data_IF_057070807428
#
_entry.id   IF_057070807428
#
_cell.length_a   1.000
_cell.length_b   1.000
_cell.length_c   1.000
_cell.angle_alpha   90.00
_cell.angle_beta   90.00
_cell.angle_gamma   90.00
#
_symmetry.space_group_name_H-M   'P 1'
#
loop_
_entity.id
_entity.type
_entity.pdbx_description
1 polymer ?
#
# COMPACT_ATOMS: atom_id res chain seq x y z
N UNK A 1 18.04 13.97 0.00
CA UNK A 1 17.34 13.40 -1.13
C UNK A 1 15.82 13.19 -1.29
N UNK A 2 15.15 13.50 -2.29
CA UNK A 2 13.92 12.75 -2.90
C UNK A 2 13.69 11.43 -3.32
N UNK A 3 13.03 11.10 -2.78
CA UNK A 3 13.16 9.04 -3.86
C UNK A 3 11.29 8.97 -3.86
N UNK A 4 11.39 7.69 -5.21
CA UNK A 4 9.88 7.64 -5.72
C UNK A 4 8.63 7.36 -4.95
N UNK A 5 8.92 6.91 -3.87
CA UNK A 5 7.92 6.22 -2.51
C UNK A 5 7.94 7.65 -1.31
N UNK A 6 8.34 8.80 -1.53
CA UNK A 6 8.00 9.89 -0.95
C UNK A 6 6.93 10.21 -1.08
N UNK A 7 6.02 10.05 0.16
CA UNK A 7 4.59 10.39 0.28
C UNK A 7 4.43 11.82 0.29
N UNK A 8 5.14 12.35 0.86
CA UNK A 8 5.51 13.97 0.43
C UNK A 8 6.74 14.57 0.38
N UNK A 9 6.75 15.87 0.36
CA UNK A 9 8.13 16.50 0.56
C UNK A 9 8.23 17.64 1.53
N UNK A 10 9.73 17.55 1.88
CA UNK A 10 9.92 18.83 3.29
C UNK A 10 9.02 19.68 3.51
N UNK A 11 9.03 20.71 2.11
CA UNK A 11 7.88 21.81 2.34
C UNK A 11 6.54 21.70 2.73
N UNK A 12 5.80 20.24 2.66
CA UNK A 12 4.45 20.08 2.78
C UNK A 12 4.36 19.68 4.59
N UNK A 13 5.69 19.97 5.45
CA UNK A 13 5.71 19.62 6.60
C UNK A 13 5.27 20.92 7.15
N UNK A 14 4.59 21.35 8.60
CA UNK A 14 4.94 22.23 9.59
C UNK A 14 6.63 22.67 9.97
N UNK A 15 6.30 23.63 9.53
CA UNK A 15 7.56 24.47 9.90
C UNK A 15 8.36 23.91 11.53
N UNK A 16 8.04 23.58 12.65
CA UNK A 16 8.20 23.72 13.48
C UNK A 16 8.81 21.76 13.17
N UNK A 17 8.05 21.11 12.33
CA UNK A 17 9.12 19.68 12.36
C UNK A 17 10.33 19.34 11.06
N UNK A 18 10.06 20.40 10.21
CA UNK A 18 11.19 20.71 8.70
C UNK A 18 12.34 21.31 9.77
N UNK A 19 12.50 22.58 11.02
CA UNK A 19 13.29 22.75 11.85
C UNK A 19 13.92 22.35 13.16
N UNK A 20 13.29 20.99 13.20
CA UNK A 20 13.43 20.13 14.18
C UNK A 20 14.68 19.22 13.72
N UNK A 21 14.85 19.02 12.58
CA UNK A 21 15.81 17.97 12.10
C UNK A 21 16.90 18.31 11.06
N UNK A 22 18.36 17.80 11.12
CA UNK A 22 18.85 18.36 9.37
C UNK A 22 18.28 17.72 8.48
N UNK A 23 17.51 18.56 7.00
CA UNK A 23 17.28 18.29 6.12
C UNK A 23 17.61 16.97 5.50
N UNK A 24 19.13 16.32 5.82
CA UNK A 24 19.11 15.05 5.26
C UNK A 24 18.48 13.81 5.90
N UNK A 25 18.78 14.15 7.36
CA UNK A 25 18.09 13.01 8.36
C UNK A 25 16.59 13.03 8.09
N UNK A 26 15.89 14.38 7.48
CA UNK A 26 14.33 14.11 7.43
C UNK A 26 14.00 13.73 6.52
N UNK A 27 14.78 14.32 5.42
CA UNK A 27 14.42 13.05 4.54
C UNK A 27 14.23 11.72 4.14
N UNK A 28 15.35 10.99 5.47
CA UNK A 28 15.55 9.76 5.72
C UNK A 28 13.89 9.48 6.16
N UNK A 29 13.51 9.82 7.25
CA UNK A 29 12.45 9.81 7.88
C UNK A 29 11.34 9.50 7.05
N UNK A 30 11.18 11.06 6.10
CA UNK A 30 9.84 10.63 4.88
C UNK A 30 10.03 9.53 4.73
N UNK A 31 10.92 9.13 4.20
CA UNK A 31 11.22 7.82 3.10
C UNK A 31 10.84 6.50 3.95
N UNK A 32 11.19 6.07 5.41
CA UNK A 32 11.43 5.60 5.97
C UNK A 32 9.64 5.10 6.61
N UNK A 33 8.92 6.96 6.81
CA UNK A 33 7.67 6.85 7.14
C UNK A 33 6.56 6.15 5.76
N UNK A 34 7.00 6.94 4.52
CA UNK A 34 6.37 6.71 3.63
C UNK A 34 6.27 5.15 2.94
N UNK A 35 7.14 4.39 3.27
CA UNK A 35 7.12 2.98 3.72
C UNK A 35 6.28 2.11 4.50
N UNK A 36 6.31 2.55 5.92
CA UNK A 36 5.68 1.79 7.12
C UNK A 36 4.03 2.51 6.95
N UNK A 37 3.64 3.23 6.17
CA UNK A 37 2.80 3.34 5.50
C UNK A 37 1.80 2.71 4.49
N UNK A 38 2.67 2.27 3.58
CA UNK A 38 2.81 1.08 2.42
C UNK A 38 2.38 -0.50 3.07
N UNK A 39 3.37 -0.31 4.02
CA UNK A 39 3.56 -1.54 4.68
C UNK A 39 2.15 -2.07 5.04
N UNK A 40 1.85 -0.57 5.95
CA UNK A 40 0.07 -0.97 6.72
C UNK A 40 -0.66 -1.18 5.63
N UNK A 41 -0.94 -0.24 4.41
CA UNK A 41 -2.10 -0.85 3.41
C UNK A 41 -1.57 -1.93 3.05
N UNK A 42 -0.87 -2.13 3.23
CA UNK A 42 -0.61 -3.74 2.49
C UNK A 42 0.19 -4.06 0.99
N UNK A 43 -0.06 -2.43 0.11
CA UNK A 43 0.77 -2.50 -1.60
C UNK A 43 1.47 -1.35 -1.46
N UNK A 44 2.51 -1.51 -2.76
CA UNK A 44 3.40 0.04 -2.64
C UNK A 44 2.22 0.95 -3.28
N UNK A 45 2.17 2.52 -2.50
CA UNK A 45 1.44 3.36 -3.20
C UNK A 45 1.86 3.95 -4.20
N UNK A 46 3.30 4.71 -4.30
CA UNK A 46 3.86 5.11 -5.82
C UNK A 46 3.69 4.52 -6.71
N UNK A 47 3.43 5.50 -8.41
CA UNK A 47 3.57 5.04 -9.19
C UNK A 47 4.60 3.77 -9.90
N UNK A 48 3.73 2.38 -10.24
CA UNK A 48 4.48 1.81 -10.91
C UNK A 48 3.64 1.60 -12.16
N UNK A 49 4.42 1.33 -13.55
CA UNK A 49 3.87 1.08 -14.92
C UNK A 49 4.85 -0.36 -15.04
N UNK A 50 3.62 -0.86 -15.79
CA UNK A 50 4.29 -1.96 -16.50
C UNK A 50 4.33 -3.62 -15.30
N UNK A 51 3.45 -3.31 -14.49
CA UNK A 51 3.95 -4.38 -12.99
C UNK A 51 3.28 -5.48 -13.15
N UNK A 52 4.07 -6.61 -13.61
CA UNK A 52 3.78 -8.16 -13.95
C UNK A 52 3.75 -8.64 -12.88
N UNK A 53 2.20 -9.56 -12.71
CA UNK A 53 1.97 -10.08 -11.33
C UNK A 53 1.08 -11.39 -11.84
N UNK A 54 1.27 -12.26 -11.03
CA UNK A 54 0.64 -13.72 -10.35
C UNK A 54 -0.08 -13.95 -9.78
N UNK A 55 -1.06 -14.17 -10.52
CA UNK A 55 -2.17 -14.27 -9.59
C UNK A 55 -3.19 -15.33 -9.23
N UNK A 56 -3.90 -15.54 -7.94
CA UNK A 56 -4.46 -16.59 -7.51
C UNK A 56 -5.98 -16.74 -8.24
N UNK A 57 -6.32 -17.81 -8.91
CA UNK A 57 -7.84 -17.60 -9.90
C UNK A 57 -8.30 -18.39 -8.72
N UNK A 58 -9.27 -17.99 -8.11
CA UNK A 58 -10.56 -18.83 -7.23
C UNK A 58 -11.62 -19.68 -7.78
N UNK A 59 -11.72 -19.32 -9.22
CA UNK A 59 -12.74 -20.01 -10.22
C UNK A 59 -13.81 -18.65 -9.50
N UNK A 60 -14.19 -18.32 -11.14
CA UNK A 60 -15.88 -17.52 -11.29
C UNK A 60 -15.32 -15.82 -11.50
N UNK A 61 -16.33 -14.97 -11.38
CA UNK A 61 -16.25 -13.72 -12.00
C UNK A 61 -15.36 -12.95 -11.46
N UNK A 62 -14.62 -13.16 -10.63
CA UNK A 62 -13.55 -12.05 -9.47
C UNK A 62 -12.46 -13.20 -9.48
N UNK A 63 -11.08 -11.66 -9.76
CA UNK A 63 -10.29 -11.98 -9.20
C UNK A 63 -9.27 -10.83 -8.28
N UNK A 64 -7.98 -11.27 -7.50
CA UNK A 64 -7.82 -10.32 -6.71
C UNK A 64 -6.10 -10.38 -7.15
N UNK A 65 -5.87 -9.40 -7.06
CA UNK A 65 -4.44 -8.73 -7.65
C UNK A 65 -3.92 -8.65 -6.32
N UNK A 66 -2.48 -9.25 -6.01
CA UNK A 66 -1.88 -8.28 -4.61
C UNK A 66 -1.52 -6.79 -4.54
N UNK A 67 -1.18 -6.37 -5.93
CA UNK A 67 -1.09 -4.33 -5.79
C UNK A 67 -2.29 -4.30 -5.81
N UNK A 68 -2.79 -3.22 -4.83
CA UNK A 68 -3.73 -2.11 -4.75
C UNK A 68 -3.36 -1.34 -5.73
N UNK A 69 -4.61 0.09 -5.61
CA UNK A 69 -4.22 1.20 -7.02
C UNK A 69 -4.25 0.99 -7.72
N UNK A 70 -5.04 0.06 -8.33
CA UNK A 70 -4.57 -0.43 -10.02
C UNK A 70 -5.36 0.46 -10.96
N UNK A 71 -4.71 0.82 -11.98
CA UNK A 71 -4.70 2.55 -12.59
C UNK A 71 -5.70 1.47 -14.11
N UNK A 72 -4.71 0.64 -14.71
CA UNK A 72 -5.32 0.14 -15.94
C UNK A 72 -4.62 -1.29 -15.82
N UNK A 73 -5.60 -2.26 -16.73
CA UNK A 73 -4.77 -3.45 -16.93
C UNK A 73 -4.22 -3.57 -18.52
N UNK A 74 -3.44 -4.08 -18.75
CA UNK A 74 -2.94 -3.91 -20.56
C UNK A 74 -2.91 -5.07 -20.93
N UNK A 75 -2.56 -6.27 -19.90
CA UNK A 75 -2.60 -8.02 -20.66
C UNK A 75 -2.76 -8.65 -19.61
N UNK A 76 -3.58 -9.18 -19.83
CA UNK A 76 -3.82 -10.35 -19.38
C UNK A 76 -3.81 -11.86 -19.81
N UNK A 77 -3.02 -12.65 -19.48
CA UNK A 77 -2.57 -13.89 -19.71
C UNK A 77 -2.96 -15.27 -18.79
N UNK A 78 -3.77 -16.18 -19.60
CA UNK A 78 -4.00 -17.51 -18.98
C UNK A 78 -3.38 -18.52 -19.13
N UNK A 79 -3.05 -19.21 -19.10
CA UNK A 79 -2.32 -20.84 -19.29
C UNK A 79 -1.51 -20.64 -20.40
N UNK A 80 -0.76 -19.34 -20.49
CA UNK A 80 0.10 -19.13 -21.43
C UNK A 80 -0.58 -18.22 -22.88
N UNK A 81 -1.91 -18.42 -23.05
CA UNK A 81 -2.53 -17.32 -23.73
C UNK A 81 -2.99 -16.33 -23.45
N UNK A 82 -2.97 -15.62 -24.47
CA UNK A 82 -3.09 -13.98 -24.25
C UNK A 82 -4.60 -13.93 -24.23
N UNK A 83 -5.32 -13.02 -23.27
CA UNK A 83 -6.83 -12.85 -23.03
C UNK A 83 -6.60 -11.40 -23.72
N UNK A 84 -8.07 -11.04 -24.83
CA UNK A 84 -8.40 -9.66 -24.34
C UNK A 84 -8.33 -8.79 -23.16
N UNK A 85 -7.76 -7.83 -22.63
CA UNK A 85 -7.77 -7.34 -21.09
C UNK A 85 -9.20 -6.28 -21.29
N UNK A 86 -9.98 -5.94 -22.70
CA UNK A 86 -11.17 -5.28 -22.29
C UNK A 86 -12.37 -6.85 -22.01
N UNK A 87 -11.89 -7.70 -22.16
CA UNK A 87 -13.24 -8.68 -21.34
C UNK A 87 -13.11 -9.13 -20.16
N UNK A 88 -11.82 -7.98 -19.15
CA UNK A 88 -12.29 -7.58 -17.85
C UNK A 88 -12.21 -6.16 -17.42
N UNK A 89 -13.11 -5.89 -16.18
CA UNK A 89 -13.16 -4.73 -15.89
C UNK A 89 -12.87 -4.50 -14.24
N UNK A 90 -12.04 -3.29 -14.48
CA UNK A 90 -11.58 -2.56 -12.85
C UNK A 90 -12.61 -2.43 -12.18
N UNK A 91 -13.20 -3.62 -11.22
CA UNK A 91 -14.66 -3.02 -10.06
C UNK A 91 -14.11 -2.54 -9.08
N UNK A 92 -13.03 -2.61 -8.21
CA UNK A 92 -12.26 -2.16 -7.39
C UNK A 92 -10.98 -1.76 -7.59
N UNK A 93 -10.29 -1.03 -7.92
CA UNK A 93 -9.06 -0.40 -8.51
C UNK A 93 -8.87 -0.83 -7.33
N UNK A 94 -8.45 0.31 -5.56
CA UNK A 94 -8.01 0.69 -4.64
C UNK A 94 -7.94 -0.62 -4.20
N UNK A 95 -8.67 -1.75 -4.08
CA UNK A 95 -8.39 -3.06 -3.42
C UNK A 95 -7.46 -3.38 -4.55
N UNK A 96 -7.19 -3.55 -5.78
CA UNK A 96 -7.36 -4.70 -7.10
C UNK A 96 -8.11 -5.23 -7.65
N UNK A 97 -9.19 -5.51 -7.09
CA UNK A 97 -10.57 -6.46 -7.63
C UNK A 97 -10.65 -5.98 -9.33
N UNK A 98 -10.43 -7.47 -9.94
CA UNK A 98 -10.87 -7.24 -11.25
C UNK A 98 -12.08 -7.92 -11.27
N UNK A 99 -13.30 -7.65 -12.09
CA UNK A 99 -14.47 -8.56 -12.62
C UNK A 99 -14.12 -8.89 -14.58
N UNK A 100 -14.49 -10.18 -14.28
CA UNK A 100 -14.80 -10.87 -15.37
C UNK A 100 -16.48 -10.67 -16.33
N UNK A 101 -15.88 -10.17 -17.54
CA UNK A 101 -17.31 -9.95 -18.19
C UNK A 101 -17.54 -10.82 -19.09
N UNK A 102 -16.46 -11.44 -19.79
CA UNK A 102 -16.39 -12.36 -20.67
C UNK A 102 -16.59 -14.04 -19.77
N UNK A 103 -15.62 -14.90 -20.26
CA UNK A 103 -15.25 -16.13 -19.58
C UNK A 103 -15.28 -15.99 -18.22
N UNK A 104 -15.57 -16.75 -17.27
CA UNK A 104 -14.57 -16.67 -15.80
C UNK A 104 -13.35 -16.47 -15.60
N UNK A 105 -12.88 -16.26 -14.59
CA UNK A 105 -11.58 -16.52 -14.18
C UNK A 105 -11.29 -18.31 -13.73
N UNK A 106 -10.35 -19.03 -14.52
CA UNK A 106 -9.84 -20.44 -14.20
C UNK A 106 -9.66 -20.25 -12.63
N UNK A 107 -9.97 -21.91 -11.91
CA UNK A 107 -9.68 -21.89 -10.93
C UNK A 107 -7.94 -22.46 -11.25
N UNK A 108 -7.33 -21.97 -10.12
CA UNK A 108 -5.78 -22.08 -10.11
C UNK A 108 -5.52 -23.20 -9.08
N UNK A 109 -5.79 -23.80 -8.54
CA UNK A 109 -5.57 -25.18 -7.32
C UNK A 109 -5.32 -26.12 -7.49
N UNK A 110 -5.57 -27.50 -6.97
CA UNK A 110 -5.63 -28.48 -6.81
C UNK A 110 -7.28 -28.95 -6.38
N UNK A 111 -8.00 -30.31 -7.41
CA UNK A 111 -9.30 -30.62 -7.31
C UNK A 111 -9.12 -31.83 -6.08
N UNK A 112 -9.74 -32.26 -5.70
CA UNK A 112 -9.85 -33.76 -5.25
C UNK A 112 -10.79 -34.66 -6.20
N UNK A 113 -9.47 -35.32 -6.83
CA UNK A 113 -10.57 -36.44 -7.72
C UNK A 113 -11.50 -37.51 -6.98
N UNK A 114 -12.96 -37.38 -6.96
CA UNK A 114 -14.04 -37.83 -6.24
C UNK A 114 -15.23 -37.36 -6.77
N UNK A 115 -16.07 -38.25 -6.16
CA UNK A 115 -17.58 -37.89 -6.84
C UNK A 115 -18.60 -36.51 -6.55
N UNK A 116 -17.81 -35.68 -6.10
CA UNK A 116 -17.65 -34.03 -6.54
C UNK A 116 -16.23 -33.47 -6.42
N UNK A 117 -16.31 -32.81 -7.63
CA UNK A 117 -14.97 -31.74 -7.85
C UNK A 117 -15.07 -30.19 -6.41
N UNK A 118 -14.85 -30.64 -5.45
CA UNK A 118 -14.84 -29.72 -4.55
C UNK A 118 -13.36 -28.88 -4.42
N UNK A 119 -12.82 -27.81 -4.41
CA UNK A 119 -11.52 -26.95 -5.10
C UNK A 119 -11.06 -27.17 -3.27
N UNK A 120 -9.91 -28.00 -2.97
CA UNK A 120 -9.18 -27.85 -1.94
C UNK A 120 -8.80 -26.58 -1.28
N UNK A 121 -8.36 -25.86 -2.75
CA UNK A 121 -7.14 -24.61 -1.86
C UNK A 121 -6.78 -24.13 -3.54
N UNK A 122 -7.27 -23.23 -3.53
CA UNK A 122 -6.69 -22.00 -4.76
C UNK A 122 -4.99 -21.68 -4.53
N UNK A 123 -4.38 -22.18 -5.33
CA UNK A 123 -2.86 -21.94 -5.17
C UNK A 123 -2.41 -20.48 -6.17
N UNK A 124 -0.79 -19.99 -6.41
CA UNK A 124 -0.51 -19.20 -7.40
C UNK A 124 0.49 -20.54 -8.41
N UNK A 125 -0.33 -21.16 -9.27
CA UNK A 125 0.61 -21.77 -9.96
C UNK A 125 1.34 -21.09 -10.97
N UNK A 126 1.64 -19.62 -11.18
CA UNK A 126 1.95 -18.61 -12.48
C UNK A 126 0.86 -18.57 -13.92
N UNK A 127 0.01 -19.56 -13.90
CA UNK A 127 -0.74 -19.61 -14.91
C UNK A 127 -1.70 -18.64 -15.15
N UNK A 128 -1.68 -17.57 -14.37
CA UNK A 128 -2.45 -16.31 -14.21
C UNK A 128 -1.53 -15.18 -14.08
N UNK A 129 -1.26 -14.38 -15.08
CA UNK A 129 -0.33 -13.51 -15.26
C UNK A 129 -1.30 -12.23 -15.68
N UNK A 130 -1.23 -10.77 -15.12
CA UNK A 130 -1.85 -9.84 -15.33
C UNK A 130 -0.96 -8.76 -15.51
N UNK A 131 -0.55 -7.92 -16.17
CA UNK A 131 -0.15 -6.67 -17.05
C UNK A 131 -0.47 -5.64 -16.81
N UNK A 132 -0.32 -4.57 -15.35
CA UNK A 132 -1.05 -3.53 -15.12
C UNK A 132 -0.67 -2.28 -14.37
N UNK A 133 -1.16 -0.94 -14.86
CA UNK A 133 -0.10 0.06 -13.87
C UNK A 133 -1.22 0.47 -12.47
N UNK A 134 -0.29 0.59 -11.58
CA UNK A 134 -0.79 0.80 -10.37
C UNK A 134 -0.09 1.72 -9.46
N UNK A 135 -0.49 1.97 -8.26
CA UNK A 135 -0.43 3.45 -7.32
C UNK A 135 -0.59 4.95 -7.78
N UNK A 136 -0.25 5.45 -7.04
CA UNK A 136 -0.43 6.93 -7.38
C UNK A 136 0.79 7.55 -7.41
N UNK A 137 0.74 8.63 -7.97
CA UNK A 137 2.21 9.68 -8.64
C UNK A 137 2.09 10.60 -7.16
N UNK A 138 3.34 10.09 -6.25
CA UNK A 138 3.65 11.03 -5.19
C UNK A 138 4.01 12.43 -5.64
N UNK A 139 3.83 13.29 -4.21
CA UNK A 139 5.15 14.21 -4.31
C UNK A 139 6.63 13.73 -4.48
N UNK A 140 7.28 12.95 -4.03
CA UNK A 140 8.38 12.39 -4.54
C UNK A 140 8.64 12.10 -5.80
N UNK A 141 7.95 11.32 -6.42
CA UNK A 141 8.00 10.97 -7.71
C UNK A 141 7.98 12.51 -8.74
N UNK A 142 7.06 13.70 -8.82
CA UNK A 142 6.91 14.55 -9.03
C UNK A 142 8.13 15.88 -8.92
N UNK A 143 8.64 15.65 -7.70
CA UNK A 143 10.29 16.26 -7.67
C UNK A 143 11.06 15.46 -8.57
N UNK A 144 11.48 14.42 -8.86
CA UNK A 144 11.70 13.36 -9.78
C UNK A 144 11.67 13.79 -11.20
N UNK A 145 10.41 13.46 -11.57
CA UNK A 145 10.25 14.18 -12.96
C UNK A 145 8.93 14.98 -13.00
N UNK A 146 9.19 16.29 -13.06
CA UNK A 146 8.22 17.49 -12.71
C UNK A 146 6.79 17.28 -13.94
N UNK A 147 6.82 16.65 -14.80
CA UNK A 147 6.45 16.09 -15.94
C UNK A 147 4.88 15.60 -15.41
N UNK A 148 5.11 14.81 -14.22
CA UNK A 148 4.13 13.76 -13.53
C UNK A 148 3.77 14.71 -12.86
N UNK A 149 2.03 14.73 -12.79
CA UNK A 149 0.91 15.26 -11.93
C UNK A 149 0.92 14.53 -10.90
N UNK A 150 1.20 15.03 -9.69
CA UNK A 150 0.58 14.56 -8.25
C UNK A 150 -0.83 14.22 -8.04
N UNK A 151 -1.22 12.95 -8.04
CA UNK A 151 -3.21 12.14 -7.91
C UNK A 151 -2.81 11.77 -6.33
N UNK A 152 -2.22 11.87 -5.27
CA UNK A 152 -1.91 11.44 -4.34
C UNK A 152 -3.39 11.54 -3.48
N UNK A 153 -4.16 10.51 -2.85
CA UNK A 153 -5.02 10.72 -2.07
C UNK A 153 -4.88 11.75 -1.21
N UNK A 154 -5.26 12.76 -0.54
CA UNK A 154 -5.15 13.92 -0.07
C UNK A 154 -5.23 13.07 2.16
N UNK A 155 -5.94 12.19 2.17
CA UNK A 155 -6.02 11.15 3.23
C UNK A 155 -4.67 10.05 3.28
N UNK A 156 -4.39 10.22 2.53
CA UNK A 156 -2.81 9.29 2.07
C UNK A 156 -1.94 10.01 2.70
N UNK A 157 -1.82 10.85 2.25
CA UNK A 157 -0.78 12.14 2.05
C UNK A 157 -0.87 12.76 3.74
N UNK A 158 -2.14 13.22 4.13
CA UNK A 158 -2.42 13.57 5.62
C UNK A 158 -2.01 12.63 6.69
N UNK A 159 -2.02 11.54 6.12
CA UNK A 159 -1.45 10.57 7.02
C UNK A 159 0.39 9.91 7.17
N UNK A 160 0.56 10.35 6.25
CA UNK A 160 2.09 10.47 5.92
C UNK A 160 2.69 11.63 6.99
N UNK A 161 1.87 12.96 6.87
CA UNK A 161 2.69 13.99 7.85
C UNK A 161 2.28 13.80 8.94
N UNK A 162 1.16 13.18 9.44
CA UNK A 162 0.79 13.46 11.12
C UNK A 162 1.90 11.94 11.65
N UNK A 163 2.29 10.82 10.71
CA UNK A 163 3.31 9.90 11.27
C UNK A 163 4.65 10.77 10.70
N UNK A 164 5.00 11.50 10.35
CA UNK A 164 5.96 12.76 10.14
C UNK A 164 6.60 12.80 11.52
N UNK A 165 5.47 13.55 11.84
CA UNK A 165 5.34 15.00 12.39
C UNK A 165 5.30 14.11 14.24
N UNK A 166 4.72 13.09 14.45
CA UNK A 166 4.80 12.18 15.53
C UNK A 166 6.17 11.58 15.88
N UNK A 167 6.44 11.30 14.25
CA UNK A 167 8.17 10.49 14.30
C UNK A 167 9.23 11.67 14.64
N UNK A 168 9.17 12.81 14.41
CA UNK A 168 9.66 13.91 14.80
C UNK A 168 9.84 14.14 16.12
N UNK A 169 8.82 14.85 16.56
CA UNK A 169 8.34 14.91 17.88
C UNK A 169 9.05 14.09 18.69
N UNK A 170 9.02 12.64 18.57
CA UNK A 170 10.05 11.64 19.60
C UNK A 170 11.07 11.57 19.53
N UNK A 171 11.90 12.00 18.37
CA UNK A 171 13.04 12.05 18.25
C UNK A 171 13.88 12.30 19.55
N UNK A 172 15.14 11.41 19.70
CA UNK A 172 15.46 11.58 21.09
C UNK A 172 14.62 11.14 22.05
N UNK A 173 13.46 10.92 21.99
CA UNK A 173 12.78 10.04 23.32
C UNK A 173 13.21 8.45 23.29
N UNK A 174 13.20 7.70 24.66
CA UNK A 174 13.23 6.44 24.44
C UNK A 174 11.85 5.67 23.89
N UNK A 175 11.74 5.41 23.05
CA UNK A 175 10.33 4.83 21.99
C UNK A 175 9.55 3.59 23.04
N UNK A 176 10.29 2.86 24.15
CA UNK A 176 9.63 2.16 24.58
C UNK A 176 9.34 2.89 26.49
N UNK A 177 9.23 3.64 26.17
CA UNK A 177 8.19 4.70 27.16
C UNK A 177 6.93 4.57 27.13
N UNK A 178 6.70 3.52 27.67
CA UNK A 178 4.82 3.48 27.39
C UNK A 178 4.19 4.34 28.84
N UNK A 179 4.87 4.91 29.73
CA UNK A 179 3.90 5.64 30.39
C UNK A 179 5.25 6.47 31.27
N UNK A 180 5.07 7.84 31.13
CA UNK A 180 6.06 8.95 31.67
C UNK A 180 5.00 9.71 32.86
N UNK A 181 5.55 10.10 34.13
CA UNK A 181 5.20 9.89 35.14
C UNK A 181 5.65 10.98 35.67
N UNK A 182 5.21 12.53 35.45
CA UNK A 182 5.71 13.57 36.40
C UNK A 182 4.65 14.25 37.67
N UNK A 183 5.46 13.90 38.81
CA UNK A 183 4.46 14.17 39.93
C UNK A 183 3.45 13.25 39.73
N UNK A 184 2.49 13.95 39.81
CA UNK A 184 0.96 13.02 40.09
C UNK A 184 0.18 13.06 38.49
N UNK A 185 0.66 13.12 37.44
CA UNK A 185 0.30 13.30 36.08
C UNK A 185 0.96 12.01 35.61
N UNK A 186 -0.03 11.14 35.09
CA UNK A 186 0.78 10.10 34.13
C UNK A 186 0.28 10.34 32.85
N UNK A 187 0.95 10.47 32.36
CA UNK A 187 0.87 10.25 30.69
C UNK A 187 1.34 8.79 29.86
N UNK A 188 0.17 8.00 29.61
CA UNK A 188 0.60 6.77 28.76
C UNK A 188 0.68 7.07 27.28
N UNK A 189 1.96 6.61 26.51
CA UNK A 189 2.05 6.48 25.45
C UNK A 189 1.70 4.96 24.47
N UNK A 190 0.64 5.07 24.11
CA UNK A 190 1.07 3.67 23.35
C UNK A 190 1.43 2.93 22.91
N UNK A 191 2.40 1.54 22.86
CA UNK A 191 2.88 1.04 22.57
C UNK A 191 2.26 0.00 22.09
N UNK A 192 2.33 0.17 20.38
CA UNK A 192 1.40 -1.37 19.86
C UNK A 192 1.50 -2.60 20.13
N UNK A 193 0.38 -3.41 19.92
CA UNK A 193 0.61 -4.91 20.18
C UNK A 193 1.94 -5.82 19.63
N UNK A 194 2.07 -4.91 18.91
CA UNK A 194 3.26 -5.66 17.68
C UNK A 194 4.46 -5.74 18.52
N UNK A 195 5.33 -4.93 19.60
CA UNK A 195 6.15 -4.77 20.18
C UNK A 195 7.59 -4.74 19.12
N UNK A 196 7.66 -3.37 18.85
CA UNK A 196 8.98 -2.90 18.23
C UNK A 196 9.23 -2.46 16.71
N UNK A 197 7.55 -2.40 15.64
CA UNK A 197 7.48 -1.42 14.97
C UNK A 197 6.23 -0.59 14.70
N UNK A 198 6.84 1.07 14.43
CA UNK A 198 6.39 2.03 14.59
C UNK A 198 5.11 2.00 14.41
N UNK A 199 4.32 2.16 15.41
CA UNK A 199 2.69 2.45 15.45
C UNK A 199 2.25 3.28 15.05
N UNK A 200 1.68 3.09 13.78
CA UNK A 200 0.76 4.36 13.60
C UNK A 200 0.46 5.03 13.71
N UNK A 201 -0.21 6.46 14.23
CA UNK A 201 -0.85 7.08 15.03
C UNK A 201 -2.45 6.46 15.12
N UNK A 202 -3.07 6.61 15.32
CA UNK A 202 -4.50 5.77 15.51
C UNK A 202 -4.86 6.70 14.55
N UNK A 203 -5.13 8.01 14.13
CA UNK A 203 -5.62 9.11 13.29
C UNK A 203 -5.37 8.47 11.64
N UNK A 204 -3.45 8.41 11.61
CA UNK A 204 -3.12 8.22 10.25
C UNK A 204 -3.88 6.58 10.33
N UNK A 205 -4.35 5.84 11.29
CA UNK A 205 -4.33 4.62 10.93
C UNK A 205 -6.40 4.56 10.36
N UNK A 206 -6.98 5.53 10.66
CA UNK A 206 -8.43 5.81 10.23
C UNK A 206 -8.29 6.62 8.74
N UNK A 207 -7.14 7.72 8.48
CA UNK A 207 -7.43 7.83 7.78
C UNK A 207 -6.96 6.82 6.58
N UNK A 208 -6.12 6.04 6.53
CA UNK A 208 -5.75 4.82 6.00
C UNK A 208 -6.92 3.75 6.01
N UNK A 209 -7.47 3.32 6.68
CA UNK A 209 -8.35 2.64 6.89
C UNK A 209 -9.48 1.96 5.52
N UNK A 210 -9.85 2.72 4.66
CA UNK A 210 -10.30 2.71 2.97
C UNK A 210 -9.38 1.59 1.75
N UNK A 211 -8.24 2.36 2.17
CA UNK A 211 -7.02 1.96 1.15
C UNK A 211 -6.64 0.03 1.97
N UNK A 212 -6.85 0.02 3.15
CA UNK A 212 -6.07 -0.98 3.27
C UNK A 212 -6.84 -2.44 3.29
N UNK A 213 -5.71 -3.12 2.31
CA UNK A 213 -6.00 -4.55 2.43
C UNK A 213 -6.34 -5.34 3.32
N UNK A 214 -7.74 -6.40 3.30
CA UNK A 214 -7.94 -7.26 4.70
C UNK A 214 -6.85 -8.14 4.62
N UNK A 215 -7.05 -8.29 5.40
CA UNK A 215 -5.29 -9.56 5.45
C UNK A 215 -6.35 -11.03 5.93
#
# INVERSE_FOLDING_TARGET
>A
MASLVDLLVPEQLPEAARSAMEPARLGLIITAVSEAVARYVGYPLHRRLGVIETAVGRGGVYLWLRSGAVRQVHRVEVRGEERDAGTYALESPTLGRLLARGPPWPFTGEWTQGVSPTPLEARDTGELLVTYDAGWVTPGQHVLEESLVVDLPASIQLAAVEVVVATVSRDGKPGDVASEAIGATSMSYFAGEDGGRTALPSTARQLLAPYRRPR
#
